data_IF_143537316617
#
_entry.id   IF_143537316617
#
_cell.length_a   1.000
_cell.length_b   1.000
_cell.length_c   1.000
_cell.angle_alpha   90.00
_cell.angle_beta   90.00
_cell.angle_gamma   90.00
#
_symmetry.space_group_name_H-M   'P 1'
#
loop_
_entity.id
_entity.type
_entity.pdbx_description
1 polymer ?
#
# COMPACT_ATOMS: atom_id res chain seq x y z
N UNK A 1 43.66 -64.08 -8.94
CA UNK A 1 43.59 -62.80 -9.07
C UNK A 1 42.20 -61.94 -9.53
N UNK A 2 40.98 -61.24 -8.63
CA UNK A 2 39.88 -61.21 -9.17
C UNK A 2 39.51 -60.32 -8.39
N UNK A 3 39.75 -59.12 -9.95
CA UNK A 3 39.64 -57.50 -10.17
C UNK A 3 38.26 -56.85 -9.59
N UNK A 4 38.00 -56.36 -8.64
CA UNK A 4 36.92 -55.94 -8.59
C UNK A 4 36.24 -54.69 -9.14
N UNK A 5 35.31 -54.37 -9.80
CA UNK A 5 34.92 -53.43 -10.39
C UNK A 5 34.10 -52.25 -9.46
N UNK A 6 35.11 -51.57 -8.66
CA UNK A 6 33.86 -50.52 -8.56
C UNK A 6 33.58 -49.10 -8.84
N UNK A 7 32.12 -49.26 -9.47
CA UNK A 7 31.65 -48.47 -10.15
C UNK A 7 31.25 -47.05 -8.64
N UNK A 8 31.55 -45.92 -9.44
CA UNK A 8 30.93 -44.53 -8.67
C UNK A 8 29.97 -44.60 -9.24
N UNK A 9 28.91 -44.13 -8.87
CA UNK A 9 27.43 -43.71 -9.37
C UNK A 9 27.72 -42.34 -8.93
N UNK A 10 27.57 -41.24 -9.65
CA UNK A 10 27.61 -39.68 -9.20
C UNK A 10 26.04 -38.88 -9.44
N UNK A 11 25.28 -39.27 -8.06
CA UNK A 11 24.63 -38.86 -8.22
C UNK A 11 24.47 -37.32 -8.05
N UNK A 12 23.48 -36.70 -9.35
CA UNK A 12 23.82 -35.33 -9.55
C UNK A 12 22.43 -34.35 -8.77
N UNK A 13 22.54 -34.29 -8.18
CA UNK A 13 21.27 -33.16 -7.22
C UNK A 13 21.09 -31.88 -8.18
N UNK A 14 19.74 -32.30 -8.58
CA UNK A 14 19.25 -31.03 -9.38
C UNK A 14 18.58 -30.51 -8.28
N UNK A 15 19.49 -29.25 -7.49
CA UNK A 15 18.48 -28.55 -6.75
C UNK A 15 17.50 -27.30 -7.59
N UNK A 16 16.27 -28.14 -8.11
CA UNK A 16 15.28 -26.84 -8.84
C UNK A 16 15.71 -25.97 -7.59
N UNK A 17 16.52 -24.56 -7.88
CA UNK A 17 15.98 -23.44 -6.99
C UNK A 17 15.04 -22.69 -7.64
N UNK A 18 14.21 -22.82 -6.63
CA UNK A 18 12.99 -21.39 -6.73
C UNK A 18 13.53 -20.08 -6.67
N UNK A 19 13.57 -19.76 -7.77
CA UNK A 19 13.66 -17.99 -7.73
C UNK A 19 13.01 -17.07 -6.24
N UNK A 20 13.93 -16.72 -5.70
CA UNK A 20 12.85 -16.23 -4.31
C UNK A 20 12.45 -14.29 -4.91
N UNK A 21 12.13 -14.49 -6.44
CA UNK A 21 12.04 -13.07 -7.12
C UNK A 21 11.23 -12.36 -6.15
N UNK A 22 10.30 -12.66 -6.01
CA UNK A 22 9.10 -11.72 -5.67
C UNK A 22 9.70 -11.27 -4.03
N UNK A 23 9.77 -11.68 -3.40
CA UNK A 23 10.58 -11.67 -1.89
C UNK A 23 11.81 -10.67 -2.34
N UNK A 24 12.41 -10.71 -3.08
CA UNK A 24 13.59 -9.74 -3.40
C UNK A 24 12.82 -8.27 -3.93
N UNK A 25 11.73 -8.67 -4.92
CA UNK A 25 11.12 -7.28 -5.36
C UNK A 25 10.56 -5.89 -4.15
N UNK A 26 9.39 -6.79 -3.39
CA UNK A 26 9.76 -6.11 -1.95
C UNK A 26 10.48 -5.47 -1.15
N UNK A 27 11.71 -6.09 -0.76
CA UNK A 27 12.75 -5.21 -0.04
C UNK A 27 13.60 -4.46 -0.96
N UNK A 28 13.73 -4.02 -2.56
CA UNK A 28 14.08 -3.57 -3.21
C UNK A 28 13.25 -2.63 -3.31
N UNK A 29 12.25 -2.49 -3.61
CA UNK A 29 11.16 -1.48 -3.31
C UNK A 29 11.17 -0.20 -1.98
N UNK A 30 11.20 -1.49 -1.15
CA UNK A 30 11.22 -1.07 0.93
C UNK A 30 12.19 0.49 0.45
N UNK A 31 13.65 -0.14 -0.34
CA UNK A 31 14.60 0.45 -0.10
C UNK A 31 15.14 1.81 -0.71
N UNK A 32 14.25 1.38 -1.89
CA UNK A 32 14.02 3.00 -2.80
C UNK A 32 12.91 3.84 -2.08
N UNK A 33 11.69 3.10 -1.48
CA UNK A 33 11.06 4.24 -1.37
C UNK A 33 11.69 4.66 -0.02
N UNK A 34 12.59 4.14 1.16
CA UNK A 34 12.70 5.22 1.99
C UNK A 34 13.46 5.92 1.77
N UNK A 35 14.50 5.75 0.58
CA UNK A 35 15.48 6.95 -0.01
C UNK A 35 14.79 7.60 -0.97
N UNK A 36 14.00 7.53 -1.21
CA UNK A 36 12.99 8.60 -1.72
C UNK A 36 12.89 10.08 -1.05
N UNK A 37 13.47 11.42 -1.40
CA UNK A 37 12.73 12.26 -0.71
C UNK A 37 11.87 13.17 -1.45
N UNK A 38 11.59 12.76 -2.70
CA UNK A 38 10.50 13.55 -3.47
C UNK A 38 9.09 12.83 -2.90
N UNK A 39 8.15 13.59 -2.20
CA UNK A 39 6.82 13.33 -1.86
C UNK A 39 6.12 12.42 -3.15
N UNK A 40 6.20 13.59 -4.38
CA UNK A 40 5.21 12.96 -5.92
C UNK A 40 5.90 11.64 -5.49
N UNK A 41 7.24 11.51 -6.14
CA UNK A 41 7.81 10.53 -6.62
C UNK A 41 7.77 9.32 -5.72
N UNK A 42 7.58 9.21 -4.26
CA UNK A 42 7.14 8.59 -2.79
C UNK A 42 6.26 7.71 -3.33
N UNK A 43 5.28 8.57 -3.41
CA UNK A 43 3.52 8.33 -3.59
C UNK A 43 3.67 7.21 -4.64
N UNK A 44 4.36 7.60 -6.02
CA UNK A 44 3.82 7.19 -7.06
C UNK A 44 4.78 5.61 -6.66
N UNK A 45 5.87 5.68 -6.35
CA UNK A 45 6.79 4.58 -5.82
C UNK A 45 5.67 3.62 -5.21
N UNK A 46 5.19 3.73 -4.13
CA UNK A 46 4.33 2.69 -3.32
C UNK A 46 3.20 1.81 -3.98
N UNK A 47 2.98 2.49 -5.15
CA UNK A 47 1.97 1.39 -6.28
C UNK A 47 2.68 0.23 -6.39
N UNK A 48 4.40 0.11 -6.70
CA UNK A 48 4.59 -0.82 -6.92
C UNK A 48 5.60 -1.69 -5.88
N UNK A 49 5.43 -0.86 -4.20
CA UNK A 49 5.96 -1.50 -3.12
C UNK A 49 4.89 -2.12 -3.11
N UNK A 50 3.69 -1.47 -2.76
CA UNK A 50 2.29 -2.34 -1.95
C UNK A 50 2.00 -3.26 -3.29
N UNK A 51 2.00 -3.58 -4.77
CA UNK A 51 1.53 -4.72 -5.06
C UNK A 51 2.62 -5.92 -4.70
N UNK A 52 4.19 -5.38 -4.67
CA UNK A 52 4.87 -6.33 -4.07
C UNK A 52 4.52 -6.52 -2.78
N UNK A 53 4.21 -6.12 -1.63
CA UNK A 53 4.14 -6.53 -0.65
C UNK A 53 2.32 -7.31 -0.52
N UNK A 54 1.97 -7.20 -1.26
CA UNK A 54 0.15 -7.73 -1.38
C UNK A 54 0.35 -9.04 -2.10
N UNK A 55 1.34 -9.60 -3.10
CA UNK A 55 1.90 -10.66 -3.30
C UNK A 55 2.49 -11.24 -2.38
N UNK A 56 3.33 -11.12 -2.08
CA UNK A 56 3.66 -11.46 -0.82
C UNK A 56 3.30 -11.78 0.62
N UNK A 57 1.70 -11.31 1.02
CA UNK A 57 1.36 -11.54 1.44
C UNK A 57 0.06 -12.71 1.25
N UNK A 58 -0.52 -12.75 -0.06
CA UNK A 58 -1.15 -13.62 -0.96
C UNK A 58 -0.03 -14.56 -0.84
N UNK A 59 1.27 -15.09 -0.94
CA UNK A 59 1.89 -15.96 -0.49
C UNK A 59 1.89 -16.65 0.75
N UNK A 60 2.13 -15.55 1.82
CA UNK A 60 2.30 -15.76 3.18
C UNK A 60 0.72 -16.65 3.27
N UNK A 61 -0.06 -16.27 2.72
CA UNK A 61 -1.40 -16.79 3.44
C UNK A 61 -1.26 -18.06 2.74
N UNK A 62 -1.29 -18.83 1.59
CA UNK A 62 -1.31 -19.52 0.84
C UNK A 62 -0.82 -21.00 1.74
N UNK A 63 0.23 -20.73 2.25
CA UNK A 63 1.20 -20.84 3.01
C UNK A 63 0.95 -21.26 4.69
N UNK A 64 -0.38 -20.51 4.72
CA UNK A 64 -1.24 -20.42 6.25
C UNK A 64 -0.76 -20.06 7.42
N UNK A 65 0.54 -19.14 6.76
CA UNK A 65 1.40 -18.21 7.34
C UNK A 65 0.48 -16.88 8.07
N UNK A 66 -0.46 -16.41 8.85
CA UNK A 66 -1.32 -15.38 8.93
C UNK A 66 -0.82 -14.48 9.83
N UNK A 67 0.32 -14.90 10.83
CA UNK A 67 1.56 -13.69 11.40
C UNK A 67 2.05 -12.96 10.46
N UNK A 68 2.23 -13.67 9.07
CA UNK A 68 3.24 -12.82 7.88
C UNK A 68 1.97 -11.97 7.39
N UNK A 69 1.17 -12.53 6.84
CA UNK A 69 0.27 -11.48 6.26
C UNK A 69 -0.38 -10.09 6.87
N UNK A 70 -0.32 -10.74 8.27
CA UNK A 70 -0.65 -9.25 9.37
C UNK A 70 0.56 -8.60 9.36
N UNK A 71 1.90 -9.14 9.79
CA UNK A 71 3.42 -7.73 9.65
C UNK A 71 3.17 -7.47 8.39
N UNK A 72 3.13 -7.73 6.99
CA UNK A 72 2.84 -7.22 5.84
C UNK A 72 2.03 -6.37 5.48
N UNK A 73 1.20 -6.65 6.10
CA UNK A 73 -0.36 -5.42 6.31
C UNK A 73 -0.27 -4.12 6.59
N UNK A 74 0.48 -4.38 8.10
CA UNK A 74 0.91 -2.86 9.12
C UNK A 74 2.01 -2.07 8.57
N UNK A 75 3.31 -3.20 7.39
CA UNK A 75 4.48 -2.32 6.85
C UNK A 75 3.48 -1.53 5.88
N UNK A 76 3.04 -1.77 5.07
CA UNK A 76 2.12 -1.06 4.27
C UNK A 76 1.31 -0.13 4.25
N UNK A 77 0.33 -0.31 5.44
CA UNK A 77 -0.02 0.69 5.78
C UNK A 77 0.62 1.74 6.79
N UNK A 78 1.65 1.46 7.07
CA UNK A 78 3.43 2.46 7.45
C UNK A 78 3.56 3.23 6.35
N UNK A 79 3.66 2.54 5.27
CA UNK A 79 3.96 3.48 3.89
C UNK A 79 3.39 3.96 3.38
N UNK A 80 2.03 3.81 3.72
CA UNK A 80 0.90 4.63 3.10
C UNK A 80 0.86 5.98 4.07
N UNK A 81 1.35 5.93 5.48
CA UNK A 81 1.45 7.13 6.02
C UNK A 81 2.77 7.73 6.09
N UNK A 82 3.77 6.84 5.76
CA UNK A 82 4.93 8.01 5.34
C UNK A 82 5.01 8.66 4.19
N UNK A 83 4.19 8.12 3.01
CA UNK A 83 3.70 8.86 1.80
C UNK A 83 3.00 9.90 1.85
N UNK A 84 2.05 9.84 2.51
CA UNK A 84 1.09 11.16 3.18
C UNK A 84 1.91 11.94 3.51
N UNK A 85 2.22 12.06 4.78
CA UNK A 85 3.06 12.54 5.69
C UNK A 85 4.21 13.52 4.43
N UNK A 86 4.62 12.76 3.90
CA UNK A 86 6.33 13.40 3.18
C UNK A 86 4.90 14.13 2.00
N UNK A 87 3.95 13.86 1.40
CA UNK A 87 3.15 14.69 0.67
C UNK A 87 2.57 16.18 1.32
N UNK A 88 2.09 15.81 2.76
CA UNK A 88 1.54 16.81 3.71
C UNK A 88 2.59 17.90 3.81
N UNK A 89 3.77 17.38 4.03
CA UNK A 89 5.24 18.11 4.16
C UNK A 89 5.43 19.41 3.50
N UNK A 90 5.14 18.73 2.30
CA UNK A 90 6.19 19.37 1.05
C UNK A 90 4.96 20.07 -0.05
N UNK A 91 3.82 19.86 -0.01
CA UNK A 91 2.46 20.52 -0.71
C UNK A 91 1.04 20.28 -0.20
N UNK A 92 1.66 21.25 1.32
CA UNK A 92 0.17 20.83 2.37
C UNK A 92 -0.83 21.63 1.68
N UNK A 93 -1.04 22.38 0.12
CA UNK A 93 -2.44 22.66 -0.66
C UNK A 93 -2.47 21.68 -1.48
N UNK A 94 -3.03 20.59 -1.36
CA UNK A 94 -3.18 19.41 -2.13
C UNK A 94 -4.59 19.49 -2.78
N UNK A 95 -5.27 20.47 -2.70
CA UNK A 95 -6.04 21.15 -3.98
C UNK A 95 -5.54 21.72 -5.34
N UNK A 96 -3.93 22.26 -5.19
CA UNK A 96 -2.94 22.94 -6.18
C UNK A 96 -1.88 22.01 -6.56
N UNK A 97 -1.80 21.26 -5.52
CA UNK A 97 -0.69 20.01 -6.21
C UNK A 97 -1.36 18.46 -5.93
N UNK A 98 -2.41 18.21 -6.81
CA UNK A 98 -3.45 17.00 -6.25
C UNK A 98 -2.66 15.27 -6.87
N UNK A 99 -1.57 16.01 -7.93
CA UNK A 99 -0.95 14.49 -8.44
C UNK A 99 -0.93 13.49 -7.73
N UNK A 100 0.07 14.07 -6.52
CA UNK A 100 0.64 12.85 -5.84
C UNK A 100 -0.58 12.09 -4.85
N UNK A 101 -1.04 12.84 -4.29
CA UNK A 101 -2.43 12.98 -3.76
C UNK A 101 -3.39 11.62 -3.80
N UNK A 102 -3.75 12.64 -5.51
CA UNK A 102 -4.74 11.40 -6.15
C UNK A 102 -4.03 9.86 -6.69
N UNK A 103 -2.57 10.08 -6.72
CA UNK A 103 -2.10 8.80 -6.90
C UNK A 103 -2.18 7.53 -5.54
N UNK A 104 -1.86 8.36 -4.14
CA UNK A 104 -1.76 7.43 -3.02
C UNK A 104 -3.14 7.29 -2.98
N UNK A 105 -4.09 8.01 -3.19
CA UNK A 105 -5.79 7.96 -3.01
C UNK A 105 -5.92 6.25 -3.87
N UNK A 106 -6.13 6.39 -5.15
CA UNK A 106 -6.10 5.26 -6.05
C UNK A 106 -5.49 3.77 -5.04
N UNK A 107 -4.07 4.28 -5.22
CA UNK A 107 -3.52 2.91 -4.64
C UNK A 107 -4.09 2.73 -2.84
N UNK A 108 -4.29 3.13 -2.56
CA UNK A 108 -5.02 3.34 -1.09
C UNK A 108 -6.38 2.28 -1.01
N UNK A 109 -6.94 2.83 -1.80
CA UNK A 109 -8.26 1.79 -1.99
C UNK A 109 -8.01 0.34 -2.84
N UNK A 110 -6.97 0.45 -3.21
CA UNK A 110 -6.58 -0.99 -3.89
C UNK A 110 -6.05 -1.64 -2.50
N UNK A 111 -4.75 -1.33 -1.50
CA UNK A 111 -4.99 -1.58 -0.60
C UNK A 111 -5.79 -1.80 0.76
N UNK A 112 -6.70 -1.03 0.83
CA UNK A 112 -8.02 -1.50 1.51
C UNK A 112 -8.39 -2.94 1.19
N UNK A 113 -8.52 -2.91 -0.29
CA UNK A 113 -9.54 -4.10 -0.66
C UNK A 113 -8.73 -5.57 -0.42
N UNK A 114 -7.29 -5.20 -0.73
CA UNK A 114 -6.24 -6.48 -0.05
C UNK A 114 -6.22 -6.93 1.29
N UNK A 115 -6.57 -5.74 2.12
CA UNK A 115 -6.44 -5.97 3.54
C UNK A 115 -7.91 -7.01 4.00
N UNK A 116 -9.08 -6.11 3.06
CA UNK A 116 -10.75 -6.69 3.22
C UNK A 116 -10.51 -8.52 2.64
N UNK A 117 -9.54 -8.55 1.22
CA UNK A 117 -9.36 -9.77 1.24
C UNK A 117 -8.81 -11.03 1.97
N UNK A 118 -7.56 -10.34 2.73
CA UNK A 118 -6.63 -11.32 3.84
C UNK A 118 -7.96 -11.27 4.64
N UNK A 119 -8.78 -10.41 5.36
CA UNK A 119 -9.55 -11.00 6.53
C UNK A 119 -10.36 -11.40 6.22
N UNK A 120 -11.26 -11.87 5.18
CA UNK A 120 -12.24 -12.97 5.07
C UNK A 120 -11.31 -14.22 4.72
N UNK A 121 -9.98 -14.26 4.54
CA UNK A 121 -9.08 -15.42 4.03
C UNK A 121 -8.46 -16.36 5.47
N UNK A 122 -8.42 -14.89 6.61
CA UNK A 122 -7.99 -15.35 7.86
C UNK A 122 -8.56 -15.81 8.92
N UNK A 123 -7.97 -16.72 10.04
CA UNK A 123 -8.49 -17.70 10.44
C UNK A 123 -9.06 -16.54 12.08
N UNK A 124 -10.15 -16.69 12.74
CA UNK A 124 -10.52 -15.48 13.62
C UNK A 124 -9.62 -15.11 14.37
N UNK A 125 -8.86 -15.60 15.09
CA UNK A 125 -7.52 -15.08 15.94
C UNK A 125 -6.58 -14.34 15.50
N UNK A 126 -6.65 -14.22 14.19
CA UNK A 126 -5.42 -13.17 12.62
C UNK A 126 -6.48 -12.14 12.14
N UNK A 127 -7.79 -12.07 12.25
CA UNK A 127 -8.21 -10.96 12.02
C UNK A 127 -8.58 -9.93 12.87
N UNK A 128 -8.53 -9.40 14.36
CA UNK A 128 -8.44 -8.03 14.61
C UNK A 128 -6.97 -7.27 14.26
N UNK A 129 -5.65 -7.33 14.06
CA UNK A 129 -4.91 -6.51 13.62
C UNK A 129 -5.19 -5.74 12.09
N UNK A 130 -5.81 -7.34 11.20
CA UNK A 130 -5.66 -6.51 10.26
C UNK A 130 -7.18 -5.47 9.94
N UNK A 131 -8.06 -5.63 11.23
CA UNK A 131 -9.27 -4.85 10.96
C UNK A 131 -8.37 -3.30 12.01
N UNK A 132 -7.48 -3.44 12.58
CA UNK A 132 -6.79 -2.14 12.90
C UNK A 132 -6.25 -1.53 11.39
N UNK A 133 -5.46 -2.53 11.13
CA UNK A 133 -5.13 -1.86 9.48
C UNK A 133 -5.83 -1.38 8.74
N UNK A 134 -7.32 -2.05 8.57
CA UNK A 134 -8.29 -1.56 7.90
C UNK A 134 -8.73 -0.15 8.08
N UNK A 135 -8.89 -0.25 9.39
CA UNK A 135 -9.65 1.46 9.78
C UNK A 135 -8.61 2.49 9.45
N UNK A 136 -7.30 2.51 9.92
CA UNK A 136 -6.13 2.88 9.78
C UNK A 136 -6.34 3.82 8.15
N UNK A 137 -6.22 2.24 7.15
CA UNK A 137 -6.06 3.00 5.87
C UNK A 137 -7.82 3.35 5.28
N UNK A 138 -8.71 3.48 6.09
CA UNK A 138 -9.85 3.94 6.06
C UNK A 138 -10.00 5.99 5.97
N UNK A 139 -9.39 6.02 7.30
CA UNK A 139 -9.19 7.00 7.91
C UNK A 139 -7.80 7.97 7.13
N UNK A 140 -7.15 7.29 6.59
CA UNK A 140 -5.95 8.00 5.43
C UNK A 140 -6.72 8.41 4.59
N UNK A 141 -7.65 7.40 3.98
CA UNK A 141 -8.33 7.81 2.94
C UNK A 141 -9.33 8.96 2.76
N UNK A 142 -10.21 9.05 3.88
CA UNK A 142 -11.01 9.77 4.42
C UNK A 142 -9.71 11.44 4.17
N UNK A 143 -9.09 11.62 5.15
CA UNK A 143 -8.18 12.58 4.80
C UNK A 143 -7.94 12.76 3.71
N UNK A 144 -7.30 11.85 2.80
CA UNK A 144 -6.87 12.25 1.38
C UNK A 144 -7.84 13.04 0.65
N UNK A 145 -9.48 12.63 0.51
CA UNK A 145 -10.48 12.79 -0.25
C UNK A 145 -10.76 14.34 0.41
N UNK A 146 -10.58 14.79 2.04
CA UNK A 146 -11.02 16.37 2.54
C UNK A 146 -9.85 17.23 2.34
N UNK A 147 -8.34 16.74 1.42
CA UNK A 147 -7.71 17.39 1.26
C UNK A 147 -7.67 17.92 -0.04
N UNK A 148 -7.93 16.75 -0.91
CA UNK A 148 -8.48 16.93 -2.24
C UNK A 148 -9.58 17.63 -3.04
N UNK A 149 -10.85 17.90 -1.92
CA UNK A 149 -12.50 18.20 -2.30
C UNK A 149 -12.34 18.93 -1.21
N UNK A 150 -11.74 20.24 -0.52
CA UNK A 150 -12.21 20.82 0.51
C UNK A 150 -13.58 21.38 0.34
N UNK A 151 -14.48 21.07 1.39
CA UNK A 151 -15.93 22.26 0.93
C UNK A 151 -15.72 23.43 1.15
N UNK A 152 -15.93 24.01 -0.79
CA UNK A 152 -16.07 25.79 -0.46
C UNK A 152 -17.02 26.16 0.68
N UNK A 153 -16.92 27.06 1.53
CA UNK A 153 -17.86 28.04 1.98
C UNK A 153 -19.36 28.60 0.80
N UNK A 154 -20.43 27.83 1.03
CA UNK A 154 -21.38 28.31 0.09
C UNK A 154 -20.93 29.79 -0.21
N UNK A 155 -21.21 30.19 -1.62
CA UNK A 155 -20.83 31.67 -1.66
C UNK A 155 -22.30 32.22 -1.67
N UNK A 156 -22.45 32.81 -0.32
CA UNK A 156 -23.55 33.76 -0.36
C UNK A 156 -24.34 34.24 -1.41
N UNK A 157 -25.17 33.94 -2.13
CA UNK A 157 -25.99 34.47 -3.38
C UNK A 157 -25.25 35.86 -2.74
N UNK A 158 -25.15 36.65 -4.05
CA UNK A 158 -25.36 38.61 -3.94
C UNK A 158 -26.84 38.74 -3.46
N UNK A 159 -27.41 39.03 -2.28
CA UNK A 159 -28.60 39.44 -2.30
C UNK A 159 -29.12 40.65 -3.15
N UNK A 160 -29.53 40.62 -4.31
CA UNK A 160 -30.39 41.72 -4.79
C UNK A 160 -30.70 42.47 -3.68
N UNK A 161 -30.63 43.83 -4.30
CA UNK A 161 -30.95 45.13 -3.44
C UNK A 161 -32.95 44.92 -3.52
N UNK A 162 -33.24 45.18 -2.26
CA UNK A 162 -34.44 45.73 -2.63
C UNK A 162 -34.94 46.51 -3.70
N UNK A 163 -35.79 46.31 -5.01
CA UNK A 163 -36.13 47.40 -5.81
C UNK A 163 -36.79 48.44 -4.87
N UNK A 164 -36.91 49.48 -4.62
CA UNK A 164 -37.48 50.43 -4.16
C UNK A 164 -38.31 51.09 -5.03
N UNK A 165 -39.25 50.61 -4.86
CA UNK A 165 -41.05 51.21 -5.41
C UNK A 165 -41.28 52.40 -5.28
N UNK A 166 -40.59 53.49 -6.23
CA UNK A 166 -40.98 55.24 -6.28
C UNK A 166 -42.73 55.09 -6.34
N UNK A 167 -43.25 56.05 -5.76
CA UNK A 167 -44.42 56.43 -5.85
C UNK A 167 -45.32 56.64 -7.16
#
# INVERSE_FOLDING_TARGET
MQRVHVALGTILLISLGRSPAAAQTATEWQARFNRESNSVKKAKMLEKLGDAQFEEAREAGKNGDNNAVGLIMEKYRDNVRAALEALKKQHPEAERHSNGYRQLEMHLKTGIREVEDSMLAAPPPYKPPLQIVRQDLIAMDDDLIRMLFPERPAQSKPQTPPTEKQP
#
